data_IF_189266484976
#
_entry.id   IF_189266484976
#
_cell.length_a   1.000
_cell.length_b   1.000
_cell.length_c   1.000
_cell.angle_alpha   90.00
_cell.angle_beta   90.00
_cell.angle_gamma   90.00
#
_symmetry.space_group_name_H-M   'P 1'
#
loop_
_entity.id
_entity.type
_entity.pdbx_description
1 polymer ?
#
# COMPACT_ATOMS: atom_id res chain seq x y z
N UNK A 1 -25.39 28.40 -47.11
CA UNK A 1 -25.40 28.03 -45.85
C UNK A 1 -24.80 26.22 -45.55
N UNK A 2 -24.72 25.64 -46.89
CA UNK A 2 -24.08 24.25 -46.76
C UNK A 2 -22.78 24.18 -45.89
N UNK A 3 -21.71 25.47 -46.37
CA UNK A 3 -20.44 25.27 -46.21
C UNK A 3 -19.39 24.80 -44.92
N UNK A 4 -20.57 25.90 -44.07
CA UNK A 4 -19.38 25.74 -42.37
C UNK A 4 -19.85 24.39 -41.72
N UNK A 5 -21.30 23.72 -42.16
CA UNK A 5 -21.07 22.40 -41.54
C UNK A 5 -19.97 20.98 -41.68
N UNK A 6 -19.44 21.66 -42.49
CA UNK A 6 -17.88 20.23 -42.57
C UNK A 6 -17.00 20.98 -41.42
N UNK A 7 -17.60 22.18 -41.26
CA UNK A 7 -16.31 22.34 -40.30
C UNK A 7 -16.68 21.92 -38.68
N UNK A 8 -18.04 21.75 -38.68
CA UNK A 8 -18.43 20.84 -37.29
C UNK A 8 -17.90 19.97 -37.09
N UNK A 9 -16.95 18.80 -37.23
CA UNK A 9 -16.58 17.67 -37.04
C UNK A 9 -15.29 18.27 -36.60
N UNK A 10 -14.93 19.08 -37.49
CA UNK A 10 -13.63 19.59 -37.02
C UNK A 10 -13.01 20.08 -35.89
N UNK A 11 -14.15 21.50 -35.54
CA UNK A 11 -14.87 21.80 -33.81
C UNK A 11 -14.74 21.22 -32.81
N UNK A 12 -15.45 19.64 -33.18
CA UNK A 12 -15.70 19.14 -31.66
C UNK A 12 -14.68 18.19 -31.44
N UNK A 13 -13.78 17.92 -32.81
CA UNK A 13 -12.46 17.09 -32.66
C UNK A 13 -11.20 18.38 -31.47
N UNK A 14 -11.39 19.59 -32.30
CA UNK A 14 -10.64 19.95 -31.55
C UNK A 14 -11.09 20.54 -29.98
N UNK A 15 -12.55 20.78 -29.51
CA UNK A 15 -12.69 20.85 -28.28
C UNK A 15 -12.46 19.80 -27.58
N UNK A 16 -12.47 18.31 -28.21
CA UNK A 16 -12.36 17.11 -27.33
C UNK A 16 -10.91 17.15 -26.71
N UNK A 17 -10.00 17.33 -28.31
CA UNK A 17 -8.60 17.13 -27.78
C UNK A 17 -7.67 18.15 -26.93
N UNK A 18 -8.65 19.16 -26.72
CA UNK A 18 -8.18 20.44 -25.75
C UNK A 18 -8.65 19.94 -24.69
N UNK A 19 -10.13 19.75 -24.04
CA UNK A 19 -10.34 18.80 -22.98
C UNK A 19 -9.44 17.71 -22.57
N UNK A 20 -9.16 16.81 -23.47
CA UNK A 20 -8.09 15.66 -23.03
C UNK A 20 -6.82 16.27 -22.98
N UNK A 21 -5.81 16.69 -23.56
CA UNK A 21 -5.24 17.70 -23.02
C UNK A 21 -5.14 18.54 -21.68
N UNK A 22 -6.35 19.14 -21.21
CA UNK A 22 -6.33 19.92 -19.99
C UNK A 22 -6.40 18.82 -19.20
N UNK A 23 -6.99 17.09 -18.95
CA UNK A 23 -7.42 16.82 -18.03
C UNK A 23 -5.73 16.01 -18.17
N UNK A 24 -5.05 15.69 -18.95
CA UNK A 24 -3.49 14.95 -18.75
C UNK A 24 -2.62 16.27 -17.98
N UNK A 25 -2.70 17.18 -18.26
CA UNK A 25 -2.03 18.25 -17.36
C UNK A 25 -2.31 18.69 -15.85
N UNK A 26 -3.88 18.43 -15.88
CA UNK A 26 -4.66 18.39 -14.01
C UNK A 26 -3.64 16.56 -13.76
N UNK A 27 -3.45 15.73 -14.21
CA UNK A 27 -3.21 14.48 -13.48
C UNK A 27 -1.71 14.92 -13.52
N UNK A 28 -1.13 15.42 -14.41
CA UNK A 28 0.61 16.00 -14.02
C UNK A 28 0.74 16.75 -12.56
N UNK A 29 0.04 17.58 -12.14
CA UNK A 29 -0.23 18.27 -10.94
C UNK A 29 -0.65 17.79 -9.61
N UNK A 30 -0.75 16.21 -9.56
CA UNK A 30 -0.52 15.49 -8.42
C UNK A 30 -1.64 14.90 -8.05
N UNK A 31 -2.84 15.19 -8.72
CA UNK A 31 -4.00 14.10 -8.71
C UNK A 31 -3.63 12.76 -9.43
N UNK A 32 -3.25 11.80 -8.65
CA UNK A 32 -3.01 10.39 -8.88
C UNK A 32 -4.38 9.69 -9.27
N UNK A 33 -5.04 9.75 -10.58
CA UNK A 33 -5.94 8.70 -10.85
C UNK A 33 -5.97 7.08 -10.19
N UNK A 34 -5.20 6.57 -9.53
CA UNK A 34 -4.78 5.27 -8.82
C UNK A 34 -5.00 5.81 -7.31
N UNK A 35 -5.07 6.82 -6.62
CA UNK A 35 -5.09 7.38 -5.20
C UNK A 35 -6.58 6.75 -4.95
N UNK A 36 -7.38 5.79 -5.16
CA UNK A 36 -8.50 5.50 -5.17
C UNK A 36 -8.75 5.44 -3.25
N UNK A 37 -9.09 6.15 -2.58
CA UNK A 37 -9.67 6.64 -1.20
C UNK A 37 -9.70 5.27 -0.63
N UNK A 38 -8.88 4.86 0.14
CA UNK A 38 -9.28 3.81 0.99
C UNK A 38 -10.26 4.19 2.00
N UNK A 39 -11.40 2.98 1.74
CA UNK A 39 -12.87 3.15 2.44
C UNK A 39 -12.20 3.07 4.27
N UNK A 40 -10.72 2.87 4.45
CA UNK A 40 -10.35 2.03 5.63
C UNK A 40 -9.72 3.44 5.95
N UNK A 41 -9.36 4.45 5.40
CA UNK A 41 -8.73 5.81 5.70
C UNK A 41 -9.38 6.18 7.23
N UNK A 42 -8.79 6.19 8.51
CA UNK A 42 -9.70 6.73 9.51
C UNK A 42 -10.88 5.74 10.09
N UNK A 43 -10.55 3.82 9.75
CA UNK A 43 -11.14 3.26 10.59
C UNK A 43 -9.73 2.27 11.40
N UNK A 44 -10.49 1.55 11.86
CA UNK A 44 -9.92 0.41 12.32
C UNK A 44 -9.41 -0.66 11.42
N UNK A 45 -8.20 -1.43 11.52
CA UNK A 45 -8.08 -3.00 10.99
C UNK A 45 -9.35 -3.90 11.24
N UNK A 46 -9.61 -4.51 10.19
CA UNK A 46 -10.85 -5.57 10.53
C UNK A 46 -10.25 -6.07 11.25
N UNK A 47 -11.52 -6.68 11.88
CA UNK A 47 -11.53 -7.81 12.97
C UNK A 47 -11.42 -9.30 12.44
N UNK A 48 -10.41 -9.49 12.22
CA UNK A 48 -9.88 -11.07 11.59
C UNK A 48 -9.15 -11.78 12.27
N UNK A 49 -8.73 -13.15 12.47
CA UNK A 49 -7.66 -13.73 12.86
C UNK A 49 -7.32 -13.89 11.59
N UNK A 50 -5.80 -13.65 11.75
CA UNK A 50 -4.66 -14.01 10.63
C UNK A 50 -4.04 -15.26 10.58
N UNK A 51 -3.69 -16.17 9.79
CA UNK A 51 -2.52 -17.10 10.14
C UNK A 51 -0.96 -16.45 10.09
N UNK A 52 0.05 -16.74 10.67
CA UNK A 52 1.20 -16.65 10.22
C UNK A 52 2.00 -17.38 9.76
N UNK A 53 2.92 -16.94 8.88
CA UNK A 53 3.58 -17.50 7.51
C UNK A 53 4.43 -18.57 8.43
N UNK A 54 5.16 -18.55 9.44
CA UNK A 54 5.69 -19.84 10.46
C UNK A 54 4.88 -20.85 10.58
N UNK A 55 3.65 -20.60 11.35
CA UNK A 55 2.76 -21.50 11.80
C UNK A 55 1.32 -20.88 11.14
N UNK A 56 0.82 -21.59 9.79
CA UNK A 56 -0.55 -21.35 9.82
C UNK A 56 -1.91 -21.39 10.19
N UNK A 57 -1.69 -22.61 11.48
CA UNK A 57 -2.69 -23.11 12.02
C UNK A 57 -2.75 -21.77 13.05
N UNK A 58 -1.50 -21.25 13.54
CA UNK A 58 -1.41 -20.33 14.05
C UNK A 58 -2.17 -19.18 13.93
N UNK A 59 -3.17 -18.63 14.13
CA UNK A 59 -3.78 -17.25 13.94
C UNK A 59 -3.90 -16.03 15.25
N UNK A 60 -3.06 -15.16 14.33
CA UNK A 60 -3.54 -13.90 15.76
C UNK A 60 -4.69 -12.71 15.05
N UNK A 61 -4.65 -12.08 16.39
CA UNK A 61 -5.99 -11.10 16.00
C UNK A 61 -5.06 -9.85 15.22
N UNK A 62 -5.90 -10.04 14.26
CA UNK A 62 -5.18 -8.84 12.83
C UNK A 62 -5.52 -7.62 13.69
N UNK A 63 -6.16 -6.71 14.43
CA UNK A 63 -6.63 -5.47 15.37
C UNK A 63 -5.65 -5.50 16.59
N UNK A 64 -4.73 -6.63 16.65
CA UNK A 64 -3.91 -6.00 17.84
C UNK A 64 -2.55 -5.88 17.21
N UNK A 65 -2.25 -6.02 15.55
CA UNK A 65 -1.13 -5.27 15.00
C UNK A 65 -1.43 -4.02 15.37
N UNK A 66 0.14 -2.71 15.69
CA UNK A 66 -0.01 -1.40 15.91
C UNK A 66 -0.52 -1.26 17.22
N UNK A 67 -1.13 -2.44 18.10
CA UNK A 67 -1.18 -1.38 19.49
C UNK A 67 -0.06 -0.75 20.45
N UNK A 68 -0.11 -0.05 20.75
CA UNK A 68 0.12 1.18 21.50
C UNK A 68 1.52 1.59 21.06
N UNK A 69 1.74 1.35 19.44
CA UNK A 69 2.81 1.88 18.59
C UNK A 69 2.53 2.02 17.06
N UNK A 70 2.91 2.82 16.36
CA UNK A 70 2.54 3.31 14.77
C UNK A 70 3.36 1.37 13.92
N UNK A 71 2.82 1.07 13.44
CA UNK A 71 2.79 0.28 12.27
C UNK A 71 3.13 0.59 10.99
N UNK A 72 3.47 -0.18 10.20
CA UNK A 72 3.36 -0.13 8.49
C UNK A 72 2.84 -1.55 8.32
N UNK A 73 1.87 -1.41 7.51
CA UNK A 73 1.14 -2.79 7.05
C UNK A 73 1.87 -2.88 5.50
N UNK A 74 2.63 -4.11 5.00
CA UNK A 74 3.10 -3.85 4.19
C UNK A 74 2.70 -5.35 3.20
N UNK A 75 1.71 -5.17 2.23
CA UNK A 75 0.95 -5.96 1.40
C UNK A 75 2.45 -6.39 -0.03
N UNK A 76 2.83 -7.96 -0.02
CA UNK A 76 3.89 -8.53 -0.73
C UNK A 76 3.90 -9.77 -1.34
N UNK A 77 4.32 -10.24 -2.51
CA UNK A 77 4.28 -11.62 -2.67
C UNK A 77 5.68 -12.03 -3.36
N UNK A 78 6.20 -13.38 -3.62
CA UNK A 78 7.06 -13.33 -3.83
C UNK A 78 7.41 -13.41 -5.62
N UNK A 79 6.16 -13.07 -6.17
CA UNK A 79 5.43 -13.34 -7.84
C UNK A 79 5.56 -11.66 -8.20
N UNK A 80 5.46 -11.06 -6.99
CA UNK A 80 5.67 -9.41 -7.24
C UNK A 80 6.82 -8.57 -7.63
N UNK A 81 7.11 -8.18 -8.92
CA UNK A 81 8.59 -8.08 -9.26
C UNK A 81 9.39 -6.83 -8.34
N UNK A 82 7.63 -5.52 -8.12
CA UNK A 82 8.07 -4.35 -7.81
C UNK A 82 8.39 -4.40 -6.26
N UNK A 83 7.81 -5.07 -5.66
CA UNK A 83 8.08 -6.15 -4.21
C UNK A 83 9.19 -6.64 -4.14
N UNK A 84 9.68 -6.64 -5.19
CA UNK A 84 11.43 -7.26 -4.93
C UNK A 84 12.36 -6.12 -4.94
N UNK A 85 11.88 -4.48 -6.00
CA UNK A 85 12.55 -3.46 -5.60
C UNK A 85 12.36 -2.89 -4.77
N UNK A 86 11.49 -3.04 -3.41
CA UNK A 86 11.39 -2.07 -2.58
C UNK A 86 11.59 -3.22 -1.16
N UNK A 87 11.87 -4.06 -1.27
CA UNK A 87 12.01 -4.87 -0.10
C UNK A 87 14.33 -4.75 0.48
N UNK A 88 14.71 -4.18 -0.10
CA UNK A 88 16.29 -3.87 0.21
C UNK A 88 15.91 -2.65 1.06
N UNK A 89 14.55 -1.51 0.66
CA UNK A 89 14.31 -0.34 1.41
C UNK A 89 13.36 -0.42 2.60
N UNK A 90 12.88 -1.91 2.83
CA UNK A 90 11.98 -2.12 3.80
C UNK A 90 13.08 -2.62 4.82
N UNK A 91 14.05 -3.26 4.35
CA UNK A 91 15.15 -3.88 5.47
C UNK A 91 16.25 -2.57 6.55
N UNK A 92 16.59 -1.36 4.90
CA UNK A 92 16.68 -0.45 5.76
C UNK A 92 15.72 0.38 6.73
N UNK A 93 14.69 0.49 6.70
CA UNK A 93 13.27 1.14 7.26
C UNK A 93 13.78 0.26 8.85
N UNK A 94 13.71 -1.00 8.58
CA UNK A 94 13.53 -1.87 9.55
C UNK A 94 14.78 -1.77 10.62
N UNK A 95 15.38 -1.62 10.16
CA UNK A 95 16.98 -1.41 10.35
C UNK A 95 16.89 -0.08 10.99
N UNK A 96 16.58 0.74 10.80
CA UNK A 96 16.32 2.10 11.48
C UNK A 96 15.30 2.19 12.64
N UNK A 97 14.42 1.40 13.03
CA UNK A 97 13.28 0.88 13.96
C UNK A 97 11.93 1.28 14.07
N UNK A 98 11.82 1.25 12.27
CA UNK A 98 10.26 1.41 11.53
C UNK A 98 9.85 0.05 11.94
N UNK A 99 8.69 -0.14 12.63
CA UNK A 99 8.58 -1.38 13.00
C UNK A 99 6.85 -1.84 11.49
N UNK A 100 7.20 -2.78 10.84
CA UNK A 100 6.71 -3.45 9.70
C UNK A 100 6.42 -4.98 10.10
N UNK A 101 4.90 -4.94 9.36
CA UNK A 101 4.67 -6.20 9.56
C UNK A 101 4.50 -6.66 7.97
N UNK A 102 4.51 -8.28 7.56
CA UNK A 102 4.31 -8.51 6.33
C UNK A 102 2.93 -9.38 6.05
N UNK A 103 2.24 -8.71 5.07
CA UNK A 103 0.76 -9.41 4.90
C UNK A 103 1.21 -10.01 3.23
N UNK A 104 1.73 -11.72 3.63
CA UNK A 104 2.31 -12.16 2.41
C UNK A 104 0.82 -12.48 1.51
N UNK A 105 0.49 -12.31 -0.05
CA UNK A 105 -0.87 -12.11 -0.21
C UNK A 105 -0.95 -13.15 -1.47
N UNK A 106 -1.95 -13.88 -1.73
CA UNK A 106 -1.64 -14.80 -2.95
C UNK A 106 -0.52 -15.62 -3.26
N UNK A 107 0.56 -16.07 -2.20
CA UNK A 107 1.61 -16.70 -2.06
C UNK A 107 1.58 -18.01 -2.00
N UNK A 108 2.96 -18.46 -2.26
CA UNK A 108 3.30 -19.87 -1.89
C UNK A 108 4.09 -20.03 -0.74
N UNK A 109 3.30 -20.24 0.92
CA UNK A 109 4.25 -20.17 1.67
C UNK A 109 5.82 -20.68 1.95
N UNK A 110 5.68 -21.57 1.58
CA UNK A 110 7.50 -22.26 1.04
C UNK A 110 8.43 -21.27 0.15
N UNK A 111 7.57 -20.84 -0.96
CA UNK A 111 8.41 -19.57 -1.52
C UNK A 111 9.05 -18.71 -0.62
N UNK A 112 7.94 -18.23 0.04
CA UNK A 112 8.10 -16.62 1.14
C UNK A 112 9.08 -17.14 1.84
N UNK A 113 8.41 -17.84 2.66
CA UNK A 113 9.91 -18.41 3.69
C UNK A 113 11.25 -17.98 3.04
N UNK A 114 11.63 -19.21 2.28
CA UNK A 114 12.67 -19.14 1.83
C UNK A 114 13.18 -17.66 0.81
N UNK A 115 11.94 -16.68 0.31
CA UNK A 115 12.44 -15.65 0.08
C UNK A 115 13.19 -14.59 0.67
N UNK A 116 12.36 -14.65 2.06
CA UNK A 116 12.50 -13.56 3.53
C UNK A 116 13.54 -14.41 4.08
N UNK A 117 14.73 -15.80 3.57
CA UNK A 117 15.95 -15.78 4.32
C UNK A 117 16.84 -15.69 3.11
N UNK A 118 16.76 -15.44 1.87
CA UNK A 118 17.10 -14.84 0.69
C UNK A 118 17.84 -13.46 1.01
N UNK A 119 16.69 -12.69 1.12
CA UNK A 119 16.79 -11.60 0.88
C UNK A 119 16.47 -10.27 2.17
N UNK A 120 16.72 -11.36 3.35
CA UNK A 120 16.63 -10.52 4.78
C UNK A 120 14.90 -10.95 5.03
N UNK A 121 14.52 -10.11 6.42
CA UNK A 121 13.45 -10.34 6.70
C UNK A 121 12.84 -8.94 7.83
N UNK A 122 12.06 -8.06 6.89
CA UNK A 122 12.07 -6.29 7.36
C UNK A 122 10.99 -6.69 8.46
N UNK A 123 10.43 -7.70 8.87
CA UNK A 123 8.62 -7.91 9.16
C UNK A 123 9.17 -8.60 10.55
N UNK A 124 8.57 -7.80 11.66
CA UNK A 124 8.50 -8.14 13.09
C UNK A 124 6.96 -8.74 12.84
N UNK A 125 5.96 -9.20 12.22
CA UNK A 125 5.23 -9.99 11.86
C UNK A 125 5.11 -10.15 10.79
N UNK A 126 4.90 -11.62 10.01
CA UNK A 126 4.72 -12.37 9.05
C UNK A 126 3.34 -13.07 9.30
N UNK A 127 1.90 -12.73 8.47
CA UNK A 127 0.81 -12.66 8.44
C UNK A 127 1.17 -13.69 6.57
N UNK A 128 0.21 -14.56 6.72
CA UNK A 128 -0.56 -15.08 5.29
C UNK A 128 -1.46 -15.00 5.06
N UNK A 129 -1.75 -14.93 4.01
CA UNK A 129 -3.11 -14.46 3.27
C UNK A 129 -2.77 -15.25 1.76
N UNK A 130 -2.98 -16.85 2.00
CA UNK A 130 -2.92 -17.67 1.06
C UNK A 130 -4.00 -17.79 -0.19
N UNK A 131 -5.38 -17.14 0.29
CA UNK A 131 -6.40 -17.12 -0.64
C UNK A 131 -6.89 -15.41 -1.02
N UNK A 132 -6.05 -14.55 -0.59
CA UNK A 132 -6.50 -13.21 -0.17
C UNK A 132 -7.69 -12.61 0.53
N UNK A 133 -7.98 -13.47 1.03
CA UNK A 133 -9.34 -12.76 1.93
C UNK A 133 -9.27 -11.53 2.74
N UNK A 134 -8.36 -11.68 3.24
CA UNK A 134 -7.68 -10.52 4.15
C UNK A 134 -7.15 -9.34 3.08
N UNK A 135 -6.45 -9.22 2.21
CA UNK A 135 -6.57 -8.20 1.38
C UNK A 135 -8.22 -8.12 0.34
N UNK A 136 -9.04 -8.77 0.57
CA UNK A 136 -10.11 -8.12 0.06
C UNK A 136 -10.95 -7.61 1.10
N UNK A 137 -10.65 -7.53 2.57
CA UNK A 137 -11.04 -6.75 3.28
C UNK A 137 -10.16 -5.59 3.86
N UNK A 138 -8.86 -5.64 3.52
CA UNK A 138 -8.40 -4.74 3.37
C UNK A 138 -8.57 -3.02 2.33
N UNK A 139 -9.30 -3.83 1.00
CA UNK A 139 -9.79 -3.18 -0.33
C UNK A 139 -7.94 -3.25 -1.12
N UNK A 140 -7.24 -4.13 -0.76
CA UNK A 140 -6.04 -4.58 -1.23
C UNK A 140 -6.14 -5.11 -2.80
N UNK A 141 -5.68 -4.11 -3.96
CA UNK A 141 -5.86 -4.48 -5.53
C UNK A 141 -4.46 -5.61 -5.86
N UNK A 142 -3.52 -5.23 -5.20
CA UNK A 142 -2.31 -5.69 -5.83
C UNK A 142 -1.44 -5.88 -4.65
N UNK A 143 0.00 -6.03 -4.96
CA UNK A 143 1.11 -6.38 -4.65
C UNK A 143 2.36 -5.22 -5.51
N UNK A 144 2.50 -4.58 -4.92
CA UNK A 144 2.81 -3.61 -3.32
C UNK A 144 2.06 -2.74 -2.52
N UNK A 145 1.35 -3.09 -1.48
CA UNK A 145 0.88 -1.70 -1.00
C UNK A 145 1.05 -1.81 0.59
N UNK A 146 1.18 -0.50 0.89
CA UNK A 146 1.97 0.10 2.26
C UNK A 146 0.90 0.54 2.66
N UNK A 147 0.05 0.36 3.97
CA UNK A 147 -0.82 0.83 5.15
C UNK A 147 0.56 1.50 6.15
N UNK A 148 0.18 2.65 6.72
CA UNK A 148 0.50 3.02 8.14
C UNK A 148 -0.84 3.00 8.93
N UNK A 149 -0.61 2.41 10.21
CA UNK A 149 -1.23 1.71 10.95
C UNK A 149 -1.00 2.26 12.45
N UNK A 150 -1.91 3.73 13.25
CA UNK A 150 -1.46 4.03 14.00
C UNK A 150 -1.55 3.27 15.97
N UNK A 151 -0.89 4.32 17.00
CA UNK A 151 -1.16 3.21 18.34
C UNK A 151 -2.36 2.87 18.49
N UNK A 152 -3.34 2.93 17.94
CA UNK A 152 -4.82 2.41 18.44
C UNK A 152 -5.19 1.30 17.39
N UNK A 153 -4.67 1.06 16.11
CA UNK A 153 -4.97 0.35 15.40
C UNK A 153 -5.71 0.93 14.04
N UNK A 154 -5.83 1.92 14.21
CA UNK A 154 -6.52 2.93 13.11
C UNK A 154 -5.69 2.98 11.70
N UNK A 155 -6.01 2.91 10.63
CA UNK A 155 -5.65 2.81 9.79
C UNK A 155 -5.14 4.63 8.92
N UNK A 156 -4.43 5.13 8.62
CA UNK A 156 -3.83 6.14 8.54
C UNK A 156 -3.66 7.06 6.85
N UNK A 157 -2.50 5.86 6.62
CA UNK A 157 -2.89 6.30 5.31
C UNK A 157 -2.40 4.93 4.61
N UNK A 158 -2.50 4.85 3.03
CA UNK A 158 -2.46 3.71 2.49
C UNK A 158 -1.77 4.43 1.05
N UNK A 159 -0.32 3.49 0.74
CA UNK A 159 0.82 3.39 -0.41
C UNK A 159 -0.05 2.58 -1.49
N UNK A 160 0.17 3.11 -2.46
CA UNK A 160 0.11 2.02 -3.43
C UNK A 160 1.09 1.83 -4.48
N UNK A 161 1.17 0.64 -4.51
CA UNK A 161 3.44 0.77 -5.28
C UNK A 161 4.59 0.43 -4.27
N UNK A 162 5.64 1.11 -4.97
CA UNK A 162 6.92 0.70 -4.53
C UNK A 162 7.15 1.74 -3.42
N UNK A 163 7.52 1.06 -2.22
CA UNK A 163 7.84 2.11 -1.12
C UNK A 163 9.29 2.22 -0.92
N UNK A 164 9.30 3.47 -1.77
CA UNK A 164 10.83 4.08 -2.23
C UNK A 164 11.62 5.62 -1.05
N UNK A 165 12.63 5.64 -0.92
CA UNK A 165 12.83 6.72 -0.15
C UNK A 165 12.24 7.63 -0.64
N UNK A 166 12.09 8.38 -2.04
CA UNK A 166 10.86 9.64 -2.08
C UNK A 166 9.79 9.67 -1.37
N UNK A 167 9.33 8.39 -1.60
CA UNK A 167 7.76 8.11 -1.20
C UNK A 167 7.65 8.06 0.34
N UNK A 168 8.48 7.55 1.22
CA UNK A 168 9.23 7.38 2.01
C UNK A 168 9.06 8.67 2.87
N UNK A 169 10.25 9.80 2.41
CA UNK A 169 10.48 11.09 3.21
C UNK A 169 9.62 11.64 2.80
N UNK A 170 8.53 12.19 1.83
CA UNK A 170 7.63 13.27 1.49
C UNK A 170 5.83 12.87 1.86
N UNK A 171 5.41 11.33 2.30
CA UNK A 171 4.53 10.84 2.30
C UNK A 171 4.01 9.93 3.63
N UNK A 172 5.10 9.40 3.99
CA UNK A 172 4.94 8.17 5.08
C UNK A 172 5.89 8.77 6.48
N UNK A 173 6.67 9.53 6.31
CA UNK A 173 7.81 9.70 7.37
C UNK A 173 7.23 10.84 8.02
N UNK A 174 6.21 11.50 7.75
CA UNK A 174 6.12 12.70 8.43
C UNK A 174 4.92 12.37 9.10
N UNK A 175 4.05 11.70 8.75
CA UNK A 175 2.62 10.74 9.36
C UNK A 175 3.64 9.69 10.51
N UNK A 176 4.72 8.76 10.48
CA UNK A 176 5.18 8.06 10.73
C UNK A 176 5.51 9.21 11.93
N UNK A 177 6.28 10.08 11.91
CA UNK A 177 6.52 10.71 13.20
C UNK A 177 5.36 11.50 14.18
N UNK A 178 4.55 12.11 13.76
CA UNK A 178 3.57 12.76 13.93
C UNK A 178 3.07 11.38 15.60
N UNK A 179 2.39 10.24 14.72
CA UNK A 179 1.25 9.04 15.28
C UNK A 179 2.68 8.55 16.15
N UNK A 180 4.31 8.17 16.04
CA UNK A 180 5.00 8.05 16.94
C UNK A 180 4.77 9.27 18.02
N UNK A 181 5.02 9.99 17.97
CA UNK A 181 4.86 11.02 19.43
C UNK A 181 3.49 11.17 19.81
N UNK A 182 2.45 10.84 19.10
CA UNK A 182 1.05 10.90 20.04
C UNK A 182 1.16 9.16 20.58
N UNK A 183 1.63 8.50 20.30
CA UNK A 183 1.84 7.23 20.89
C UNK A 183 2.86 7.28 22.09
N UNK A 184 3.72 8.35 22.58
CA UNK A 184 4.71 8.50 23.48
C UNK A 184 6.16 8.05 23.07
N UNK A 185 6.38 7.44 21.90
CA UNK A 185 7.53 6.98 21.63
C UNK A 185 8.50 7.11 20.87
#
# INVERSE_FOLDING_TARGET
MKRNLYLLPLAIFVLLAGLLFWQLLRIGDGEDPKALDSALIGQPLPALRVATLAQPEEKQDFQTLGQGKPLLLNVWATWCPTCRAEHRYLNTLAAQGVAIAGLNYKDDRQKAQRWLQEYGNPYRDNLLDADGAVGIELGVFGAPETFLIDGQGIVRYRHTGELNADVWRKEVAPLWEKYRKEAGV
#
